data_IF_939151790037
#
_entry.id   IF_939151790037
#
_cell.length_a   1.000
_cell.length_b   1.000
_cell.length_c   1.000
_cell.angle_alpha   90.00
_cell.angle_beta   90.00
_cell.angle_gamma   90.00
#
_symmetry.space_group_name_H-M   'P 1'
#
loop_
_entity.id
_entity.type
_entity.pdbx_description
1 polymer ?
#
# COMPACT_ATOMS: atom_id res chain seq x y z
N UNK A 1 4.02 17.58 -16.97
CA UNK A 1 3.10 17.36 -15.90
C UNK A 1 3.15 15.75 -15.49
N UNK A 2 2.85 16.38 -14.17
CA UNK A 2 2.75 15.18 -12.86
C UNK A 2 2.06 14.19 -13.44
N UNK A 3 2.50 12.72 -13.31
CA UNK A 3 1.45 11.18 -13.08
C UNK A 3 1.45 10.93 -12.20
N UNK A 4 0.56 11.25 -11.51
CA UNK A 4 -0.32 10.56 -10.28
C UNK A 4 -0.30 8.79 -10.42
N UNK A 5 0.77 8.71 -9.93
CA UNK A 5 0.31 6.54 -10.21
C UNK A 5 -0.13 6.39 -9.12
N UNK A 6 -1.20 5.73 -9.81
CA UNK A 6 -2.35 4.82 -9.09
C UNK A 6 -2.05 3.53 -9.29
N UNK A 7 -2.45 2.82 -7.87
CA UNK A 7 -2.66 1.62 -7.33
C UNK A 7 -2.04 0.38 -7.33
N UNK A 8 -0.91 -0.17 -6.70
CA UNK A 8 -0.11 -1.83 -6.77
C UNK A 8 -1.06 -2.55 -7.00
N UNK A 9 -0.36 -3.44 -7.38
CA UNK A 9 -0.77 -5.05 -7.41
C UNK A 9 -1.08 -5.30 -5.87
N UNK A 10 -1.96 -5.56 -5.25
CA UNK A 10 -2.27 -6.10 -3.83
C UNK A 10 -1.41 -6.99 -3.53
N UNK A 11 -0.50 -7.21 -2.92
CA UNK A 11 0.49 -8.35 -2.30
C UNK A 11 0.86 -7.93 -0.73
N UNK A 12 0.03 -8.46 0.00
CA UNK A 12 -0.28 -8.09 1.69
C UNK A 12 0.34 -9.87 2.25
N UNK A 13 0.80 -9.99 3.49
CA UNK A 13 0.63 -11.27 4.04
C UNK A 13 -1.31 -10.92 4.82
N UNK A 14 -1.18 -12.39 4.90
CA UNK A 14 -2.34 -12.90 5.64
C UNK A 14 -2.65 -12.34 7.22
N UNK A 15 -1.75 -11.45 8.18
CA UNK A 15 -2.14 -10.25 8.89
C UNK A 15 -1.81 -8.79 8.72
N UNK A 16 -2.46 -8.38 6.95
CA UNK A 16 -2.10 -6.87 6.53
C UNK A 16 -0.93 -6.36 6.74
N UNK A 17 -0.19 -7.09 6.90
CA UNK A 17 0.91 -6.35 6.93
C UNK A 17 1.85 -6.30 4.96
N UNK A 18 2.45 -5.09 5.29
CA UNK A 18 2.83 -4.75 3.82
C UNK A 18 4.32 -5.68 3.88
N UNK A 19 3.95 -5.84 2.54
CA UNK A 19 4.98 -7.11 1.95
C UNK A 19 5.99 -6.22 1.35
N UNK A 20 7.82 -6.93 1.15
CA UNK A 20 8.66 -6.50 0.44
C UNK A 20 8.26 -6.31 -0.87
N UNK A 21 7.03 -6.76 -1.61
CA UNK A 21 6.98 -6.30 -2.96
C UNK A 21 6.01 -4.85 -3.04
N UNK A 22 5.49 -4.60 -1.84
CA UNK A 22 5.14 -3.05 -1.95
C UNK A 22 6.41 -2.12 -1.65
N UNK A 23 7.05 -2.61 -0.93
CA UNK A 23 8.67 -1.48 -0.62
C UNK A 23 9.01 -1.21 -2.52
N UNK A 24 9.68 -2.33 -2.65
CA UNK A 24 9.51 -2.31 -4.31
C UNK A 24 8.88 -1.34 -5.21
N UNK A 25 7.29 -1.74 -4.97
CA UNK A 25 6.38 -0.55 -6.49
C UNK A 25 6.68 0.58 -5.69
N UNK A 26 6.72 0.50 -4.55
CA UNK A 26 6.29 2.20 -3.87
C UNK A 26 8.17 3.10 -4.61
N UNK A 27 8.88 2.39 -4.56
CA UNK A 27 10.31 2.75 -4.38
C UNK A 27 10.44 3.13 -5.99
N UNK A 28 9.82 2.25 -6.41
CA UNK A 28 9.82 2.43 -8.24
C UNK A 28 9.30 3.93 -8.79
N UNK A 29 8.39 3.93 -7.76
CA UNK A 29 7.41 5.57 -8.64
C UNK A 29 7.75 6.49 -7.26
N UNK A 30 8.29 6.67 -6.03
CA UNK A 30 9.09 7.64 -5.58
C UNK A 30 10.38 8.15 -6.36
N UNK A 31 11.40 7.43 -7.47
CA UNK A 31 12.19 8.03 -8.17
C UNK A 31 12.62 8.92 -8.75
N UNK A 32 11.71 9.77 -8.62
CA UNK A 32 11.35 11.37 -8.82
C UNK A 32 11.39 12.30 -7.59
N UNK A 33 12.38 13.19 -7.04
CA UNK A 33 12.39 13.81 -6.14
C UNK A 33 11.25 14.68 -6.15
N UNK A 34 10.41 14.87 -4.64
CA UNK A 34 9.40 15.62 -5.08
C UNK A 34 8.03 15.04 -5.39
N UNK A 35 8.02 13.47 -5.76
CA UNK A 35 6.96 12.49 -5.94
C UNK A 35 5.90 12.45 -4.99
N UNK A 36 4.39 12.94 -5.29
CA UNK A 36 3.98 12.82 -3.83
C UNK A 36 3.08 11.15 -4.37
N UNK A 37 3.21 10.51 -3.36
CA UNK A 37 2.76 8.69 -3.89
C UNK A 37 1.23 8.62 -2.90
N UNK A 38 0.35 8.60 -3.51
CA UNK A 38 -0.89 7.85 -2.63
C UNK A 38 -1.01 6.75 -2.78
N UNK A 39 -1.15 5.90 -1.37
CA UNK A 39 -0.83 4.40 -1.13
C UNK A 39 -2.75 4.38 -1.40
N UNK A 40 -2.70 2.40 -1.64
CA UNK A 40 -4.01 1.95 -2.21
C UNK A 40 -5.06 1.96 -0.42
N UNK A 41 -6.32 1.73 -0.98
CA UNK A 41 -6.66 1.94 0.15
C UNK A 41 -6.88 0.74 0.84
N UNK A 42 -6.54 1.32 2.53
CA UNK A 42 -5.79 1.10 3.33
C UNK A 42 -6.73 0.18 4.80
N UNK A 43 -7.53 -0.60 5.50
CA UNK A 43 -8.31 -0.53 6.15
C UNK A 43 -7.82 -0.22 7.77
N UNK A 44 -8.96 0.18 8.21
CA UNK A 44 -8.57 0.86 9.68
C UNK A 44 -8.93 0.07 10.52
N UNK A 45 -9.48 -1.32 10.35
CA UNK A 45 -9.55 -1.91 11.45
C UNK A 45 -10.14 -3.45 11.29
N UNK A 46 -9.55 -4.52 11.88
CA UNK A 46 -9.60 -5.91 11.00
C UNK A 46 -11.72 -6.24 10.69
N UNK A 47 -12.48 -5.35 12.00
CA UNK A 47 -13.85 -5.64 11.53
C UNK A 47 -14.34 -4.96 10.14
N UNK A 48 -13.40 -4.06 9.80
CA UNK A 48 -13.92 -3.52 8.65
C UNK A 48 -13.37 -3.28 6.92
N UNK A 49 -12.77 -4.90 7.57
CA UNK A 49 -12.08 -5.79 6.16
C UNK A 49 -12.94 -6.75 5.08
N UNK A 50 -12.69 -6.10 4.28
CA UNK A 50 -14.01 -6.79 3.24
C UNK A 50 -12.74 -8.24 2.40
N UNK A 51 -11.39 -8.37 2.62
CA UNK A 51 -10.47 -8.98 1.58
C UNK A 51 -9.12 -9.04 2.28
N UNK A 52 -8.43 -10.38 2.18
CA UNK A 52 -7.34 -11.00 2.60
C UNK A 52 -6.31 -10.48 1.99
N UNK A 53 -6.47 -9.47 1.39
CA UNK A 53 -5.14 -9.04 0.27
C UNK A 53 -4.80 -7.76 0.09
N UNK A 54 -5.54 -7.09 1.14
CA UNK A 54 -5.63 -4.97 1.40
C UNK A 54 -4.61 -5.15 2.51
N UNK A 55 -4.09 -3.89 2.68
CA UNK A 55 -3.21 -3.51 4.02
C UNK A 55 -3.85 -3.20 5.15
N UNK A 56 -3.05 -3.50 6.37
CA UNK A 56 -4.17 -2.69 7.32
C UNK A 56 -3.49 -1.54 8.35
N UNK A 57 -4.12 -0.49 8.92
CA UNK A 57 -3.02 0.86 9.71
C UNK A 57 -3.83 0.50 11.30
N UNK A 58 -4.05 -0.86 11.66
CA UNK A 58 -4.57 -0.89 13.39
C UNK A 58 -3.25 -1.55 13.77
N UNK A 59 -2.43 -1.83 13.88
CA UNK A 59 -1.93 -2.50 14.50
C UNK A 59 0.15 -2.10 13.98
N UNK A 60 0.54 -2.33 14.76
CA UNK A 60 1.79 -1.75 14.89
C UNK A 60 2.99 -2.46 14.38
N UNK A 61 2.62 -2.93 13.42
CA UNK A 61 3.84 -4.48 13.10
C UNK A 61 4.28 -3.82 11.87
#
# INVERSE_FOLDING_TARGET
MSSTKLFCPITVDANHVASRLMLQYYTQRAAVPGTLLIAEATYISPAHCGGESAPGMWNEA
#
